data_IF_627851272881
#
_entry.id   IF_627851272881
#
_cell.length_a   1.000
_cell.length_b   1.000
_cell.length_c   1.000
_cell.angle_alpha   90.00
_cell.angle_beta   90.00
_cell.angle_gamma   90.00
#
_symmetry.space_group_name_H-M   'P 1'
#
loop_
_entity.id
_entity.type
_entity.pdbx_description
1 polymer ?
#
# COMPACT_ATOMS: atom_id res chain seq x y z
N UNK A 1 -14.13 -8.24 -12.62
CA UNK A 1 -15.21 -7.95 -11.51
C UNK A 1 -16.40 -8.56 -11.96
N UNK A 2 -17.13 -9.31 -11.04
CA UNK A 2 -18.46 -10.07 -11.54
C UNK A 2 -19.51 -9.12 -11.31
N UNK A 3 -20.83 -9.62 -11.38
CA UNK A 3 -21.83 -9.01 -11.35
C UNK A 3 -22.31 -8.44 -9.52
N UNK A 4 -22.34 -9.82 -8.92
CA UNK A 4 -22.00 -9.53 -7.61
C UNK A 4 -21.20 -8.84 -6.96
N UNK A 5 -20.14 -8.94 -7.26
CA UNK A 5 -19.15 -7.51 -7.20
C UNK A 5 -19.60 -6.39 -7.21
N UNK A 6 -20.06 -5.73 -8.19
CA UNK A 6 -20.74 -4.49 -8.79
C UNK A 6 -22.02 -3.94 -7.42
N UNK A 7 -22.71 -5.15 -7.23
CA UNK A 7 -24.20 -4.99 -6.49
C UNK A 7 -23.65 -4.86 -5.29
N UNK A 8 -22.86 -5.38 -4.87
CA UNK A 8 -22.35 -5.16 -3.18
C UNK A 8 -21.55 -4.07 -2.91
N UNK A 9 -20.98 -3.74 -3.82
CA UNK A 9 -19.96 -2.35 -3.97
C UNK A 9 -21.05 -1.18 -3.73
N UNK A 10 -21.92 -1.01 -4.86
CA UNK A 10 -23.01 0.03 -4.62
C UNK A 10 -24.05 -0.12 -3.36
N UNK A 11 -24.35 -1.47 -2.85
CA UNK A 11 -25.21 -1.02 -1.86
C UNK A 11 -24.43 -1.12 -0.52
N UNK A 12 -23.21 -0.91 -0.66
CA UNK A 12 -22.81 -0.63 0.74
C UNK A 12 -22.45 0.94 0.67
N UNK A 13 -21.91 1.19 -0.90
CA UNK A 13 -22.15 3.02 -0.83
C UNK A 13 -23.54 3.43 -0.48
N UNK A 14 -24.56 3.01 -1.20
CA UNK A 14 -25.69 3.26 -0.56
C UNK A 14 -26.08 3.37 1.17
N UNK A 15 -25.59 2.19 1.55
CA UNK A 15 -26.07 2.06 2.89
C UNK A 15 -25.02 3.06 3.53
N UNK A 16 -23.69 3.57 2.91
CA UNK A 16 -22.79 4.30 3.44
C UNK A 16 -23.36 6.18 3.80
N UNK A 17 -24.02 6.53 2.44
CA UNK A 17 -24.32 7.63 2.19
C UNK A 17 -25.79 7.80 2.92
N UNK A 18 -26.66 6.63 3.46
CA UNK A 18 -27.57 6.72 4.48
C UNK A 18 -27.27 6.85 5.62
N UNK A 19 -25.85 6.31 5.93
CA UNK A 19 -25.91 6.02 7.37
C UNK A 19 -25.14 7.77 7.63
N UNK A 20 -24.60 8.41 6.93
CA UNK A 20 -23.93 9.78 7.06
C UNK A 20 -25.39 10.91 6.79
N UNK A 21 -26.50 10.70 6.00
CA UNK A 21 -27.87 11.71 6.31
C UNK A 21 -28.52 11.35 7.84
N UNK A 22 -27.84 9.74 8.24
CA UNK A 22 -28.67 9.79 9.77
C UNK A 22 -28.11 10.59 10.87
N UNK A 23 -26.69 11.16 10.59
CA UNK A 23 -25.51 11.25 11.41
C UNK A 23 -24.94 10.40 12.68
N UNK A 24 -25.43 8.89 11.91
CA UNK A 24 -24.47 7.60 12.18
C UNK A 24 -23.08 7.41 11.95
N UNK A 25 -22.19 7.83 12.89
CA UNK A 25 -20.86 8.78 12.24
C UNK A 25 -19.96 7.21 12.70
N UNK A 26 -20.25 6.92 13.83
CA UNK A 26 -19.77 5.62 14.32
C UNK A 26 -19.72 4.32 13.59
N UNK A 27 -21.09 4.07 13.14
CA UNK A 27 -21.26 2.83 12.19
C UNK A 27 -21.04 3.29 11.27
N UNK A 28 -21.20 4.22 10.32
CA UNK A 28 -20.54 4.16 8.62
C UNK A 28 -18.62 4.48 8.98
N UNK A 29 -18.40 4.91 9.87
CA UNK A 29 -16.62 4.27 10.17
C UNK A 29 -16.61 2.87 10.00
N UNK A 30 -17.51 2.26 11.27
CA UNK A 30 -16.77 0.88 11.35
C UNK A 30 -17.68 -0.14 9.77
N UNK A 31 -18.10 0.29 9.13
CA UNK A 31 -18.20 0.03 7.67
C UNK A 31 -17.36 0.52 6.97
N UNK A 32 -16.49 1.73 6.75
CA UNK A 32 -14.97 1.70 6.30
C UNK A 32 -14.04 1.28 6.94
N UNK A 33 -14.21 0.66 7.76
CA UNK A 33 -12.82 -0.96 8.44
C UNK A 33 -13.53 -1.24 7.73
N UNK A 34 -14.35 -2.10 7.74
CA UNK A 34 -15.30 -3.35 7.42
C UNK A 34 -14.57 -3.50 5.54
N UNK A 35 -14.73 -2.59 4.41
CA UNK A 35 -14.64 -2.57 3.43
C UNK A 35 -13.46 -2.40 3.30
N UNK A 36 -12.41 -1.68 4.14
CA UNK A 36 -10.78 -2.02 3.67
C UNK A 36 -10.20 -3.55 3.43
N UNK A 37 -10.92 -4.28 4.50
CA UNK A 37 -10.68 -5.88 4.47
C UNK A 37 -11.45 -6.70 2.86
N UNK A 38 -11.77 -6.19 2.42
CA UNK A 38 -12.33 -6.62 1.03
C UNK A 38 -11.89 -6.71 0.27
N UNK A 39 -11.37 -7.87 -1.47
CA UNK A 39 -11.19 -8.05 -1.95
C UNK A 39 -9.99 -6.71 -2.57
N UNK A 40 -8.85 -6.89 -3.00
CA UNK A 40 -8.17 -4.94 -3.97
C UNK A 40 -9.25 -4.94 -5.11
N UNK A 41 -9.46 -5.97 -5.84
CA UNK A 41 -9.97 -5.78 -6.95
C UNK A 41 -11.24 -5.35 -6.93
N UNK A 42 -12.07 -4.90 -5.45
CA UNK A 42 -13.31 -3.97 -5.49
C UNK A 42 -12.90 -2.48 -5.05
N UNK A 43 -11.58 -2.10 -4.67
CA UNK A 43 -11.47 -0.61 -4.80
C UNK A 43 -11.53 0.21 -6.06
N UNK A 44 -11.44 -0.30 -6.85
CA UNK A 44 -11.67 0.57 -7.85
C UNK A 44 -12.61 1.06 -7.98
N UNK A 45 -13.76 0.16 -7.46
CA UNK A 45 -15.28 0.58 -8.23
C UNK A 45 -15.34 0.98 -6.95
N UNK A 46 -14.95 0.94 -5.92
CA UNK A 46 -15.38 1.69 -4.40
C UNK A 46 -15.12 3.01 -4.87
N UNK A 47 -14.10 3.39 -5.05
CA UNK A 47 -13.40 4.77 -5.86
C UNK A 47 -14.70 5.45 -6.50
N UNK A 48 -14.89 4.71 -7.51
CA UNK A 48 -16.10 5.63 -8.50
C UNK A 48 -17.14 5.53 -7.86
N UNK A 49 -18.05 4.38 -7.40
CA UNK A 49 -19.10 5.00 -6.51
C UNK A 49 -19.15 5.83 -5.58
N UNK A 50 -18.20 5.66 -4.72
CA UNK A 50 -17.80 7.11 -3.61
C UNK A 50 -17.71 8.12 -4.32
N UNK A 51 -17.06 8.24 -4.93
CA UNK A 51 -16.76 9.69 -5.44
C UNK A 51 -18.41 9.96 -6.33
N UNK A 52 -19.10 9.32 -7.26
CA UNK A 52 -20.44 9.47 -7.81
C UNK A 52 -21.15 9.94 -6.84
N UNK A 53 -21.21 9.38 -5.06
CA UNK A 53 -21.91 9.53 -4.19
C UNK A 53 -21.66 10.91 -3.36
N UNK A 54 -20.32 11.63 -3.60
CA UNK A 54 -19.67 13.16 -3.05
C UNK A 54 -19.14 12.47 -1.88
N UNK A 55 -18.65 11.33 -1.80
CA UNK A 55 -18.03 10.56 -0.43
C UNK A 55 -16.53 10.44 -0.48
N UNK A 56 -16.33 12.03 -0.95
CA UNK A 56 -14.54 12.08 -1.04
C UNK A 56 -14.06 12.20 0.59
N UNK A 57 -14.28 12.05 1.59
CA UNK A 57 -14.14 12.24 3.24
C UNK A 57 -14.18 10.98 3.40
N UNK A 58 -14.87 10.10 3.44
CA UNK A 58 -15.04 8.59 3.54
C UNK A 58 -13.79 8.21 2.91
N UNK A 59 -13.95 8.53 1.60
CA UNK A 59 -13.16 7.69 0.64
C UNK A 59 -11.27 7.80 0.91
N UNK A 60 -11.05 9.10 1.80
CA UNK A 60 -9.85 9.01 2.06
C UNK A 60 -9.84 8.38 3.64
N UNK A 61 -10.61 8.20 4.19
CA UNK A 61 -10.57 7.85 5.67
C UNK A 61 -10.51 6.15 4.89
N UNK A 62 -11.33 5.54 3.92
CA UNK A 62 -10.71 4.26 3.56
C UNK A 62 -9.82 3.89 3.07
N UNK A 63 -8.85 4.71 2.34
CA UNK A 63 -7.43 4.45 1.98
C UNK A 63 -6.06 4.58 3.07
N UNK A 64 -7.03 5.35 3.92
CA UNK A 64 -5.98 5.17 5.21
C UNK A 64 -6.54 4.25 6.20
N UNK A 65 -7.43 3.81 6.27
CA UNK A 65 -7.97 2.15 6.72
C UNK A 65 -7.00 0.99 5.99
N UNK A 66 -6.77 1.12 4.96
CA UNK A 66 -6.04 -0.11 4.02
C UNK A 66 -4.77 0.25 3.65
N UNK A 67 -4.40 1.53 3.97
CA UNK A 67 -2.80 1.55 4.30
C UNK A 67 -2.16 1.11 5.73
N UNK A 68 -3.26 0.94 6.72
CA UNK A 68 -3.01 0.31 7.67
C UNK A 68 -2.68 -1.38 8.24
N UNK A 69 -3.39 -1.71 6.75
CA UNK A 69 -3.63 -3.15 6.76
C UNK A 69 -2.05 -4.21 6.48
N UNK A 70 -1.82 -5.45 6.42
CA UNK A 70 -0.69 -5.95 6.27
C UNK A 70 -0.33 -5.63 5.08
N UNK A 71 0.97 -5.84 4.98
CA UNK A 71 1.67 -5.20 3.40
C UNK A 71 1.43 -5.92 2.03
N UNK A 72 1.19 -7.05 2.33
CA UNK A 72 0.13 -7.62 0.79
C UNK A 72 -1.05 -7.38 0.85
N UNK A 73 -1.97 -6.55 1.71
CA UNK A 73 -3.29 -6.51 1.60
C UNK A 73 -3.32 -4.89 1.02
N UNK A 74 -2.77 -3.89 1.64
CA UNK A 74 -1.80 -2.59 1.05
C UNK A 74 -1.76 -2.52 0.33
N UNK A 75 -1.04 -3.56 -0.72
CA UNK A 75 -0.08 -3.40 -2.10
C UNK A 75 -0.76 -3.82 -3.01
N UNK A 76 -1.86 -4.78 -2.44
CA UNK A 76 -2.72 -5.62 -3.67
C UNK A 76 -3.79 -4.23 -3.88
N UNK A 77 -4.08 -3.60 -2.80
CA UNK A 77 -5.08 -2.21 -3.23
C UNK A 77 -4.14 -1.14 -4.02
N UNK A 78 -3.02 -0.99 -3.72
CA UNK A 78 -2.29 0.42 -4.30
C UNK A 78 -2.20 -0.56 -6.10
N UNK A 79 -1.94 -1.63 -6.31
CA UNK A 79 -1.60 -2.12 -7.01
C UNK A 79 -3.06 -1.99 -8.30
N UNK A 80 -4.38 -2.86 -7.77
CA UNK A 80 -5.68 -2.46 -8.11
C UNK A 80 -6.00 -1.10 -8.96
N UNK A 81 -5.71 -0.17 -7.78
CA UNK A 81 -6.23 1.23 -8.09
C UNK A 81 -5.20 1.83 -8.87
N UNK A 82 -3.80 1.51 -9.13
CA UNK A 82 -2.92 1.81 -10.36
C UNK A 82 -3.36 1.76 -11.66
N UNK A 83 -3.89 0.14 -11.26
CA UNK A 83 -4.13 -0.72 -13.01
C UNK A 83 -5.58 -0.39 -13.24
N UNK A 84 -6.09 0.11 -12.77
CA UNK A 84 -7.61 1.11 -12.62
C UNK A 84 -7.30 2.55 -13.30
N UNK A 85 -6.32 2.96 -13.34
CA UNK A 85 -5.80 4.76 -13.63
C UNK A 85 -5.62 5.31 -12.30
N UNK A 86 -5.84 4.98 -11.27
CA UNK A 86 -6.06 5.90 -10.32
C UNK A 86 -4.57 5.64 -9.27
N UNK A 87 -3.32 5.76 -10.35
CA UNK A 87 -2.13 5.65 -9.78
C UNK A 87 -2.04 6.75 -8.40
N UNK A 88 -2.33 8.24 -8.33
CA UNK A 88 -1.88 8.78 -6.96
C UNK A 88 -2.71 8.35 -5.75
N UNK A 89 -3.90 7.42 -5.96
CA UNK A 89 -4.18 7.01 -4.21
C UNK A 89 -3.43 5.54 -4.02
N UNK A 90 -2.89 5.15 -5.30
CA UNK A 90 -2.02 3.58 -5.42
C UNK A 90 -1.21 4.17 -4.29
N UNK A 91 -0.44 5.13 -5.28
CA UNK A 91 0.84 5.66 -4.16
C UNK A 91 0.50 6.74 -3.12
N UNK A 92 -0.31 7.27 -2.59
CA UNK A 92 -1.00 7.54 -1.48
C UNK A 92 -0.82 6.37 -0.11
N UNK A 93 -1.58 5.31 -0.33
CA UNK A 93 -1.62 4.05 0.46
C UNK A 93 -0.13 3.03 0.73
N UNK A 94 0.87 3.74 -0.52
CA UNK A 94 2.17 2.77 -0.46
C UNK A 94 3.03 3.90 0.41
N UNK A 95 2.78 5.12 0.57
CA UNK A 95 3.47 6.21 1.03
C UNK A 95 3.12 6.27 2.63
N UNK A 96 1.43 6.05 2.57
CA UNK A 96 1.41 5.85 3.79
C UNK A 96 1.49 4.70 4.71
N UNK A 97 1.68 3.27 4.26
CA UNK A 97 2.49 1.82 4.17
C UNK A 97 3.61 1.59 5.11
N UNK A 98 4.60 2.80 3.77
CA UNK A 98 6.09 2.67 4.45
C UNK A 98 6.34 3.61 5.51
N UNK A 99 5.19 4.13 6.40
CA UNK A 99 6.05 4.78 7.23
C UNK A 99 6.20 3.92 8.60
N UNK A 100 5.87 2.49 8.50
CA UNK A 100 6.58 1.34 9.38
C UNK A 100 7.93 1.20 9.74
N UNK A 101 7.96 0.68 10.83
CA UNK A 101 9.47 0.43 10.75
C UNK A 101 10.22 -0.29 10.35
N UNK A 102 11.53 -0.09 9.81
CA UNK A 102 12.38 -1.08 8.73
C UNK A 102 11.98 -2.10 8.56
N UNK A 103 11.91 -2.83 10.11
CA UNK A 103 12.32 -4.07 10.65
C UNK A 103 10.96 -4.97 9.96
N UNK A 104 9.99 -3.99 10.12
CA UNK A 104 8.54 -4.81 9.57
C UNK A 104 8.58 -4.36 8.39
N UNK A 105 9.19 -3.96 7.40
CA UNK A 105 9.29 -3.56 6.34
C UNK A 105 9.81 -4.67 5.32
N UNK A 106 10.93 -4.59 6.05
CA UNK A 106 12.11 -6.21 5.62
C UNK A 106 11.24 -7.36 5.52
N UNK A 107 10.36 -7.42 7.11
CA UNK A 107 9.89 -8.80 7.05
C UNK A 107 8.71 -8.85 6.48
N UNK A 108 8.33 -7.78 6.13
CA UNK A 108 6.78 -7.81 5.47
C UNK A 108 7.36 -8.38 3.65
N UNK A 109 8.47 -7.57 3.04
CA UNK A 109 8.69 -7.50 1.76
C UNK A 109 9.27 -9.46 1.43
N UNK A 110 10.16 -10.22 2.62
CA UNK A 110 10.51 -11.30 2.86
C UNK A 110 9.33 -12.22 2.74
N UNK A 111 7.99 -12.02 3.55
CA UNK A 111 6.95 -12.83 3.35
C UNK A 111 6.18 -12.86 1.97
N UNK A 112 6.53 -11.36 1.43
CA UNK A 112 5.96 -11.20 -0.27
C UNK A 112 6.64 -12.03 -0.85
N UNK A 113 7.73 -12.15 -1.11
CA UNK A 113 8.57 -12.99 -1.90
C UNK A 113 8.68 -14.38 -1.55
N UNK A 114 8.35 -14.69 -0.57
CA UNK A 114 8.01 -16.38 -0.03
C UNK A 114 6.60 -16.83 -0.83
N UNK A 115 5.98 -15.49 -1.09
CA UNK A 115 4.12 -16.24 -1.08
C UNK A 115 4.32 -15.94 -2.92
N UNK A 116 5.62 -15.39 -3.64
CA UNK A 116 5.73 -15.16 -5.38
C UNK A 116 5.14 -13.97 -5.38
N UNK A 117 4.97 -12.76 -4.79
CA UNK A 117 4.15 -11.62 -5.27
C UNK A 117 5.12 -10.79 -5.45
N UNK A 118 5.81 -10.67 -6.67
CA UNK A 118 6.96 -10.32 -6.71
C UNK A 118 6.33 -8.90 -7.37
N UNK A 119 4.54 -8.96 -7.85
CA UNK A 119 4.85 -7.09 -8.66
C UNK A 119 4.90 -6.38 -7.31
N UNK A 120 4.22 -6.85 -5.89
CA UNK A 120 4.04 -6.22 -4.89
C UNK A 120 5.00 -5.57 -3.95
N UNK A 121 6.28 -6.95 -4.19
CA UNK A 121 7.58 -6.89 -3.84
C UNK A 121 8.18 -4.69 -4.11
N UNK A 122 7.74 -5.06 -5.29
CA UNK A 122 8.59 -3.94 -6.25
C UNK A 122 7.86 -2.81 -5.92
N UNK A 123 6.37 -2.83 -5.96
CA UNK A 123 5.63 -1.73 -5.71
C UNK A 123 6.23 -1.16 -4.77
N UNK A 124 6.48 -2.03 -3.40
CA UNK A 124 6.42 -1.71 -1.76
C UNK A 124 7.52 -0.71 -1.66
N UNK A 125 9.09 -1.73 -2.40
CA UNK A 125 10.45 -1.52 -2.34
C UNK A 125 10.33 -0.01 -3.23
N UNK A 126 9.88 0.34 -4.41
CA UNK A 126 9.89 1.48 -4.75
C UNK A 126 9.40 2.90 -4.38
N UNK A 127 8.27 2.55 -3.55
CA UNK A 127 8.12 3.30 -2.64
C UNK A 127 9.18 3.84 -1.33
N UNK A 128 8.97 2.71 -0.38
CA UNK A 128 10.01 2.79 0.09
C UNK A 128 11.26 3.18 -0.01
N UNK A 129 12.08 3.45 -0.65
CA UNK A 129 13.07 3.86 -1.60
C UNK A 129 13.46 5.33 -1.63
N UNK A 130 12.31 5.77 -2.08
CA UNK A 130 11.95 7.11 -2.47
C UNK A 130 11.07 7.85 -1.55
N UNK A 131 10.63 7.46 -0.27
CA UNK A 131 10.22 7.83 0.81
C UNK A 131 11.40 8.50 1.86
N UNK A 132 11.93 6.93 2.19
CA UNK A 132 13.14 7.12 3.23
C UNK A 132 14.24 7.43 2.89
N UNK A 133 15.04 7.74 3.92
CA UNK A 133 16.43 8.18 3.94
C UNK A 133 17.42 6.77 3.91
N UNK A 134 18.41 6.66 2.65
CA UNK A 134 19.15 5.82 2.57
C UNK A 134 19.48 4.65 3.82
N UNK A 135 19.61 5.19 4.84
CA UNK A 135 20.40 4.39 6.10
C UNK A 135 19.11 3.69 6.75
N UNK A 136 18.04 4.61 6.70
CA UNK A 136 16.72 3.57 6.97
C UNK A 136 16.18 2.62 6.08
N UNK A 137 16.42 2.92 4.99
CA UNK A 137 15.99 1.67 4.01
C UNK A 137 17.04 0.83 4.19
N UNK A 138 18.14 1.15 4.39
CA UNK A 138 19.26 0.27 4.59
C UNK A 138 19.07 -0.78 5.72
N UNK A 139 18.58 -0.26 7.07
CA UNK A 139 18.52 -1.16 8.23
C UNK A 139 17.03 -2.12 7.98
N UNK A 140 15.90 -2.07 7.10
CA UNK A 140 15.04 -3.37 6.23
C UNK A 140 16.02 -4.19 6.53
N UNK A 141 17.33 -4.40 5.64
CA UNK A 141 18.08 -5.67 5.29
C UNK A 141 18.22 -6.62 6.72
N UNK A 142 18.12 -6.35 7.57
CA UNK A 142 18.31 -6.63 8.91
C UNK A 142 17.26 -8.31 9.03
N UNK A 143 16.34 -7.83 8.26
CA UNK A 143 15.47 -9.25 8.07
C UNK A 143 15.73 -10.32 7.33
N UNK A 144 16.27 -10.25 6.63
CA UNK A 144 17.12 -11.14 5.54
C UNK A 144 17.97 -10.51 4.33
N UNK A 145 19.21 -10.16 4.73
CA UNK A 145 20.20 -9.82 4.06
C UNK A 145 20.63 -10.27 2.40
N UNK A 146 19.88 -11.27 2.57
CA UNK A 146 20.28 -12.27 0.61
C UNK A 146 19.37 -12.05 0.14
N UNK A 147 17.99 -12.02 0.92
CA UNK A 147 17.20 -11.58 0.18
C UNK A 147 16.49 -10.31 -0.06
N UNK A 148 17.13 -9.09 0.90
CA UNK A 148 16.40 -7.90 0.55
C UNK A 148 17.43 -6.71 0.16
N UNK A 149 19.03 -7.42 0.46
CA UNK A 149 19.98 -6.20 -0.58
C UNK A 149 19.71 -6.22 -1.75
N UNK A 150 19.99 -7.23 -2.84
CA UNK A 150 19.62 -7.03 -4.13
C UNK A 150 17.99 -6.48 -4.64
N UNK A 151 17.08 -6.37 -3.71
CA UNK A 151 16.06 -6.02 -3.69
C UNK A 151 16.13 -4.53 -3.79
N UNK A 152 16.19 -4.24 -2.68
CA UNK A 152 16.96 -2.34 -1.92
C UNK A 152 17.30 -1.92 -2.94
N UNK A 153 18.53 -2.45 -3.71
CA UNK A 153 19.91 -2.17 -4.70
C UNK A 153 18.84 -2.31 -6.06
N UNK A 154 17.90 -2.76 -6.66
CA UNK A 154 16.76 -2.90 -7.71
C UNK A 154 15.98 -1.71 -7.68
N UNK A 155 15.58 -1.40 -6.62
CA UNK A 155 14.64 -0.14 -6.24
C UNK A 155 15.28 1.12 -6.30
N UNK A 156 16.39 1.12 -5.54
CA UNK A 156 17.25 2.29 -5.23
C UNK A 156 17.47 3.18 -7.17
N UNK A 157 17.98 1.67 -8.03
CA UNK A 157 18.21 2.33 -9.50
C UNK A 157 17.48 2.36 -9.93
N UNK A 158 15.96 1.99 -10.11
CA UNK A 158 14.54 2.32 -10.50
C UNK A 158 14.00 3.75 -10.18
N UNK A 159 14.92 4.18 -9.06
CA UNK A 159 14.65 5.77 -8.75
C UNK A 159 15.72 6.95 -9.40
N UNK A 160 16.89 6.55 -9.34
CA UNK A 160 18.11 7.54 -9.65
C UNK A 160 19.54 6.57 -9.23
N UNK A 161 20.63 6.83 -9.80
CA UNK A 161 22.15 6.35 -9.95
C UNK A 161 22.48 7.10 -8.67
N UNK A 162 21.95 7.86 -8.34
CA UNK A 162 22.49 8.84 -6.84
C UNK A 162 21.97 8.20 -6.29
N UNK A 163 20.50 7.73 -6.02
CA UNK A 163 19.60 6.69 -5.18
C UNK A 163 20.21 5.37 -4.29
N UNK A 164 21.24 4.88 -6.18
CA UNK A 164 21.41 3.41 -5.69
C UNK A 164 22.81 3.90 -4.85
N UNK A 165 23.35 4.54 -5.46
CA UNK A 165 25.03 4.83 -4.71
C UNK A 165 24.99 5.62 -3.71
N UNK A 166 23.77 6.19 -2.66
CA UNK A 166 23.64 6.24 -1.43
C UNK A 166 23.01 5.04 -0.71
N UNK A 167 22.48 4.21 -1.31
CA UNK A 167 21.62 2.76 -0.57
C UNK A 167 23.28 2.16 -0.66
N UNK A 168 23.63 2.41 -1.64
CA UNK A 168 24.72 0.83 -1.79
C UNK A 168 26.25 1.44 -0.25
N UNK A 169 26.13 2.73 -0.04
CA UNK A 169 26.54 3.51 1.06
C UNK A 169 26.40 3.74 2.46
N UNK A 170 24.87 3.13 2.42
CA UNK A 170 24.58 3.00 3.98
C UNK A 170 24.10 1.98 4.53
N UNK A 171 24.22 0.49 3.16
CA UNK A 171 24.05 -0.78 3.22
C UNK A 171 25.53 -1.22 4.01
N UNK A 172 26.69 -0.66 3.43
CA UNK A 172 27.96 -0.82 3.72
C UNK A 172 28.20 -0.83 5.14
N UNK A 173 27.90 0.71 5.49
CA UNK A 173 27.52 1.23 6.61
C UNK A 173 27.18 0.56 7.48
N UNK A 174 25.65 -0.26 7.10
CA UNK A 174 25.37 -1.22 8.16
C UNK A 174 25.81 -2.48 8.36
N UNK A 175 26.52 -2.88 7.81
CA UNK A 175 27.50 -3.97 7.59
C UNK A 175 27.40 -5.02 6.58
N UNK A 176 26.29 -4.74 5.77
CA UNK A 176 25.74 -5.81 4.35
C UNK A 176 26.77 -5.47 3.65
N UNK A 177 26.98 -6.84 2.47
CA UNK A 177 27.48 -7.01 1.75
C UNK A 177 26.75 -6.07 0.91
N UNK A 178 26.99 -5.13 -0.11
CA UNK A 178 26.66 -4.77 -1.02
C UNK A 178 27.36 -4.19 -2.46
#
# INVERSE_FOLDING_TARGET
MDAADRREVVGTVETLVRLRGEGRSGEAHALLVEVAYWPAARFPLLAAEMQRAGLGADWATLLWEAASLPAERLVAAADALTAAGRADDGEQILRQGVARPANEIGQAVVGLVGAGRHREVRALLDAYVRVRIPEEAARSAAADPGTLVPLLLEAAQGVSDERHWDLVHALRVAGFAA
#
